data_IF_289778921637
#
_entry.id   IF_289778921637
#
_cell.length_a   1.000
_cell.length_b   1.000
_cell.length_c   1.000
_cell.angle_alpha   90.00
_cell.angle_beta   90.00
_cell.angle_gamma   90.00
#
_symmetry.space_group_name_H-M   'P 1'
#
loop_
_entity.id
_entity.type
_entity.pdbx_description
1 polymer ?
#
# COMPACT_ATOMS: atom_id res chain seq x y z
N UNK A 1 11.62 4.72 -14.60
CA UNK A 1 10.21 5.08 -14.55
C UNK A 1 9.87 5.40 -16.17
N UNK A 2 10.61 6.02 -16.94
CA UNK A 2 10.01 6.74 -18.07
C UNK A 2 9.81 5.38 -18.96
N UNK A 3 9.78 4.17 -18.71
CA UNK A 3 9.49 3.46 -19.78
C UNK A 3 7.87 2.67 -19.74
N UNK A 4 7.49 2.73 -18.21
CA UNK A 4 6.38 2.24 -17.41
C UNK A 4 5.44 2.82 -17.94
N UNK A 5 3.79 2.35 -18.34
CA UNK A 5 2.71 2.86 -18.04
C UNK A 5 2.49 3.59 -16.82
N UNK A 6 1.41 4.62 -16.77
CA UNK A 6 1.39 5.10 -16.51
C UNK A 6 1.02 4.83 -14.83
N UNK A 7 -0.07 3.91 -14.64
CA UNK A 7 -0.80 3.21 -14.04
C UNK A 7 0.30 2.46 -12.94
N UNK A 8 1.60 1.61 -13.62
CA UNK A 8 2.69 1.29 -12.90
C UNK A 8 3.26 2.01 -12.50
N UNK A 9 3.60 2.69 -13.04
CA UNK A 9 4.43 4.18 -12.32
C UNK A 9 4.52 4.78 -10.93
N UNK A 10 2.57 5.32 -11.11
CA UNK A 10 1.85 5.81 -9.83
C UNK A 10 2.32 4.70 -8.99
N UNK A 11 1.86 3.33 -9.28
CA UNK A 11 2.10 2.37 -8.08
C UNK A 11 3.65 1.45 -7.72
N UNK A 12 3.85 1.90 -8.42
CA UNK A 12 5.62 1.81 -7.89
C UNK A 12 6.13 2.93 -6.88
N UNK A 13 5.60 3.96 -7.16
CA UNK A 13 6.47 4.88 -6.84
C UNK A 13 5.44 4.77 -5.07
N UNK A 14 4.07 4.32 -5.04
CA UNK A 14 3.73 4.51 -3.82
C UNK A 14 4.22 2.99 -3.30
N UNK A 15 4.39 2.33 -3.73
CA UNK A 15 5.22 0.73 -3.46
C UNK A 15 6.33 1.36 -2.71
N UNK A 16 7.33 2.06 -3.41
CA UNK A 16 8.92 2.71 -2.60
C UNK A 16 8.82 4.14 -1.46
N UNK A 17 7.76 4.58 -1.74
CA UNK A 17 7.50 5.55 -0.36
C UNK A 17 7.01 4.55 0.80
N UNK A 18 6.26 3.57 0.82
CA UNK A 18 5.82 2.65 1.48
C UNK A 18 7.25 1.48 2.32
N UNK A 19 7.91 1.01 1.35
CA UNK A 19 9.05 0.35 1.60
C UNK A 19 9.67 1.87 2.65
N UNK A 20 9.92 3.01 2.12
CA UNK A 20 10.93 3.94 2.84
C UNK A 20 10.00 3.91 4.09
N UNK A 21 9.09 3.97 4.51
CA UNK A 21 8.56 4.48 5.40
C UNK A 21 8.75 3.34 7.04
N UNK A 22 8.40 2.32 5.83
CA UNK A 22 8.62 0.93 6.66
C UNK A 22 9.87 0.64 7.41
N UNK A 23 10.73 0.45 6.46
CA UNK A 23 12.17 0.50 6.52
C UNK A 23 13.02 1.13 7.07
N UNK A 24 12.97 2.22 6.28
CA UNK A 24 14.13 3.38 6.91
C UNK A 24 13.26 4.07 8.19
N UNK A 25 12.21 4.13 8.62
CA UNK A 25 11.31 5.05 9.23
C UNK A 25 11.48 6.80 8.84
N UNK A 26 11.18 7.19 7.59
CA UNK A 26 11.32 8.28 7.11
C UNK A 26 9.92 8.61 7.65
N UNK A 27 9.61 9.77 7.43
CA UNK A 27 8.40 10.13 7.20
C UNK A 27 7.94 10.54 5.60
N UNK A 28 6.48 10.61 5.30
CA UNK A 28 5.88 10.74 4.51
C UNK A 28 6.21 11.70 3.86
N UNK A 29 6.30 12.57 4.31
CA UNK A 29 6.62 14.33 2.56
C UNK A 29 8.20 14.19 2.09
N UNK A 30 8.59 13.67 3.67
CA UNK A 30 10.12 13.34 2.99
C UNK A 30 9.97 12.60 2.15
N UNK A 31 9.26 11.13 2.07
CA UNK A 31 9.72 10.19 1.03
C UNK A 31 9.19 10.46 -0.31
N UNK A 32 7.58 11.11 -0.16
CA UNK A 32 7.31 11.77 -1.40
C UNK A 32 7.87 12.51 -2.12
N UNK A 33 8.68 13.81 -1.79
CA UNK A 33 9.50 14.83 -2.13
C UNK A 33 10.81 14.24 -3.12
N UNK A 34 11.31 13.03 -2.14
CA UNK A 34 12.35 11.90 -2.44
C UNK A 34 12.06 11.73 -3.92
N UNK A 35 11.46 11.31 -3.93
CA UNK A 35 11.34 10.39 -4.87
C UNK A 35 10.21 10.85 -6.31
N UNK A 36 9.51 11.81 -6.04
CA UNK A 36 9.36 12.66 -6.84
C UNK A 36 9.39 14.17 -7.72
N UNK A 37 10.53 14.40 -6.82
CA UNK A 37 11.18 15.58 -7.33
C UNK A 37 11.58 15.73 -8.82
N UNK A 38 11.83 14.72 -9.30
CA UNK A 38 12.25 14.80 -10.53
C UNK A 38 11.42 14.37 -11.62
N UNK A 39 10.78 13.72 -11.40
CA UNK A 39 8.96 13.26 -11.78
C UNK A 39 7.83 14.35 -12.26
N UNK A 40 7.49 14.72 -13.13
CA UNK A 40 5.98 15.62 -13.55
C UNK A 40 5.43 14.58 -12.99
N UNK A 41 4.85 14.99 -12.22
CA UNK A 41 3.48 14.23 -11.74
C UNK A 41 1.81 14.97 -11.65
N UNK A 42 0.90 14.97 -12.37
CA UNK A 42 0.01 15.48 -12.29
C UNK A 42 -0.75 15.64 -10.85
N UNK A 43 -1.84 16.22 -10.52
CA UNK A 43 -2.68 16.72 -9.61
C UNK A 43 -3.21 15.12 -9.33
N UNK A 44 -4.19 14.90 -10.81
CA UNK A 44 -4.89 13.68 -10.13
C UNK A 44 -4.23 12.28 -9.93
N UNK A 45 -2.48 11.89 -10.20
CA UNK A 45 -1.72 11.34 -9.74
C UNK A 45 -0.95 11.69 -8.29
N UNK A 46 -0.95 12.69 -8.10
CA UNK A 46 -0.35 12.79 -6.69
C UNK A 46 -1.39 12.93 -5.83
N UNK A 47 -2.50 12.84 -5.95
CA UNK A 47 -3.96 12.78 -5.40
C UNK A 47 -4.19 11.19 -4.86
N UNK A 48 -3.95 10.36 -6.11
CA UNK A 48 -4.23 8.51 -5.74
C UNK A 48 -2.79 8.25 -5.11
N UNK A 49 -1.59 9.10 -5.14
CA UNK A 49 -0.45 8.62 -4.33
C UNK A 49 -0.23 8.46 -2.97
N UNK A 50 -1.15 9.80 -2.70
CA UNK A 50 -1.42 10.23 -0.84
C UNK A 50 -2.80 9.70 -0.48
N UNK A 51 -3.84 9.44 -1.51
CA UNK A 51 -4.70 8.52 -1.17
C UNK A 51 -4.55 7.06 -0.68
N UNK A 52 -3.41 6.55 -1.32
CA UNK A 52 -3.14 4.67 -1.24
C UNK A 52 -2.70 4.46 -0.03
N UNK A 53 -1.36 5.28 0.00
CA UNK A 53 -0.18 5.68 0.77
C UNK A 53 -0.96 5.69 2.16
N UNK A 54 -2.21 6.88 2.10
CA UNK A 54 -2.26 7.10 3.81
C UNK A 54 -2.92 5.79 4.04
N UNK A 55 -4.05 5.26 3.16
CA UNK A 55 -5.18 4.38 3.64
C UNK A 55 -4.38 2.90 3.99
N UNK A 56 -3.57 2.79 3.11
CA UNK A 56 -2.34 1.54 3.43
C UNK A 56 -2.39 1.80 4.57
N UNK A 57 -1.27 2.89 5.28
CA UNK A 57 -1.32 2.83 6.51
C UNK A 57 -2.71 2.94 7.34
N UNK A 58 -3.65 3.13 7.48
CA UNK A 58 -4.55 3.19 8.10
C UNK A 58 -5.14 1.82 8.04
N UNK A 59 -5.08 1.38 7.26
CA UNK A 59 -6.13 -0.01 7.33
C UNK A 59 -4.98 -1.62 7.59
N UNK A 60 -3.55 -0.43 7.52
CA UNK A 60 -2.22 -2.02 7.31
C UNK A 60 -2.72 -2.60 8.59
N UNK A 61 -2.86 -2.77 9.93
CA UNK A 61 -3.31 -3.79 10.65
C UNK A 61 -4.31 -4.85 10.73
N UNK A 62 -5.60 -4.19 9.55
CA UNK A 62 -6.55 -5.50 9.06
C UNK A 62 -6.04 -5.93 8.01
N UNK A 63 -5.38 -5.26 7.16
CA UNK A 63 -4.44 -5.97 5.99
C UNK A 63 -3.37 -7.29 6.27
N UNK A 64 -2.76 -6.54 7.44
CA UNK A 64 -1.57 -8.16 7.90
C UNK A 64 -2.23 -9.15 8.57
N UNK A 65 -3.77 -8.93 8.95
CA UNK A 65 -4.60 -10.24 9.56
C UNK A 65 -4.91 -10.97 8.07
N UNK A 66 -5.28 -10.73 7.22
CA UNK A 66 -5.39 -10.92 5.85
C UNK A 66 -4.30 -11.79 5.33
N UNK A 67 -3.15 -11.16 5.43
CA UNK A 67 -1.93 -11.81 4.84
C UNK A 67 -1.92 -13.13 5.50
N UNK A 68 -1.65 -12.82 7.09
CA UNK A 68 -1.32 -13.65 7.88
C UNK A 68 -2.29 -15.42 7.52
N UNK A 69 -3.48 -15.27 7.37
CA UNK A 69 -3.75 -16.52 6.69
C UNK A 69 -3.63 -16.77 5.29
N UNK A 70 -3.11 -16.33 4.60
CA UNK A 70 -2.51 -17.06 3.27
C UNK A 70 -1.13 -16.88 2.83
N UNK A 71 -0.52 -16.26 3.78
CA UNK A 71 1.00 -16.04 3.60
C UNK A 71 1.95 -17.17 4.65
N UNK A 72 2.51 -17.93 4.33
CA UNK A 72 3.81 -18.51 5.09
C UNK A 72 4.66 -17.72 5.67
N UNK A 73 5.15 -18.08 6.88
CA UNK A 73 5.90 -17.31 8.13
C UNK A 73 7.20 -16.50 8.29
N UNK A 74 7.57 -16.92 6.78
CA UNK A 74 9.09 -16.39 5.83
C UNK A 74 8.78 -15.45 4.63
N UNK A 75 7.57 -15.06 4.84
CA UNK A 75 7.30 -13.86 3.52
C UNK A 75 8.22 -12.64 3.59
N UNK A 76 8.84 -12.38 2.99
CA UNK A 76 9.68 -10.91 2.87
C UNK A 76 8.95 -10.23 3.23
N UNK A 77 9.33 -8.70 4.13
CA UNK A 77 8.47 -7.10 4.02
C UNK A 77 8.53 -6.36 3.20
N UNK A 78 9.14 -6.67 1.71
CA UNK A 78 8.90 -6.31 0.70
C UNK A 78 7.37 -6.42 0.09
N UNK A 79 7.34 -7.75 -0.38
CA UNK A 79 6.09 -8.49 -0.63
C UNK A 79 4.79 -8.21 0.27
N UNK A 80 5.35 -8.06 1.88
CA UNK A 80 3.90 -7.62 2.55
C UNK A 80 3.46 -6.14 2.49
N UNK A 81 4.70 -5.60 2.00
CA UNK A 81 4.47 -3.91 1.65
C UNK A 81 3.55 -3.91 0.49
N UNK A 82 3.87 -4.16 -0.58
CA UNK A 82 3.65 -4.34 -2.09
C UNK A 82 1.92 -4.83 -1.90
N UNK A 83 1.99 -5.96 -1.25
CA UNK A 83 0.13 -6.54 -0.77
C UNK A 83 -0.64 -5.66 -0.03
N UNK A 84 0.05 -5.17 0.57
CA UNK A 84 -0.98 -3.88 1.71
C UNK A 84 -1.33 -3.13 0.50
N UNK A 85 -0.41 -2.38 -0.06
CA UNK A 85 -0.83 -1.39 -1.23
C UNK A 85 -2.11 -1.55 -2.10
N UNK A 86 -1.76 -2.96 -2.34
CA UNK A 86 -2.83 -3.45 -3.98
C UNK A 86 -4.00 -4.11 -2.93
N UNK A 87 -3.98 -4.43 -1.60
CA UNK A 87 -5.08 -5.14 -1.12
C UNK A 87 -6.00 -3.89 -0.76
N UNK A 88 -4.93 -2.90 -0.35
CA UNK A 88 -5.58 -1.41 0.29
C UNK A 88 -6.51 -0.94 -1.27
N UNK A 89 -6.30 -0.76 -2.12
CA UNK A 89 -6.88 -0.73 -3.65
C UNK A 89 -8.19 -1.54 -3.78
N UNK A 90 -7.86 -2.51 -3.44
CA UNK A 90 -9.08 -3.24 -4.26
C UNK A 90 -10.17 -3.31 -3.02
N UNK A 91 -9.77 -3.67 -1.66
CA UNK A 91 -10.85 -3.47 -0.54
C UNK A 91 -11.65 -2.30 -0.21
N UNK A 92 -10.54 -1.20 -0.10
CA UNK A 92 -10.49 0.13 0.55
C UNK A 92 -11.26 0.71 -0.63
N UNK A 93 -10.81 0.96 -2.30
CA UNK A 93 -10.76 1.80 -2.58
C UNK A 93 -11.41 1.82 -3.35
N UNK A 94 -12.01 0.34 -3.80
CA UNK A 94 -12.71 -0.20 -5.20
C UNK A 94 -12.22 0.22 -6.66
N UNK A 95 -10.59 0.11 -6.39
CA UNK A 95 -10.11 0.07 -7.73
C UNK A 95 -10.44 -1.47 -8.47
N UNK A 96 -10.37 -1.65 -9.78
CA UNK A 96 -10.77 -2.11 -10.55
C UNK A 96 -9.54 -3.61 -10.18
N UNK A 97 -10.03 -4.78 -9.88
CA UNK A 97 -9.34 -5.91 -9.07
C UNK A 97 -8.28 -6.18 -10.25
N UNK A 98 -8.65 -6.78 -11.23
CA UNK A 98 -7.42 -6.99 -12.81
C UNK A 98 -6.56 -5.90 -12.76
N UNK A 99 -6.67 -4.39 -12.94
CA UNK A 99 -5.73 -3.77 -13.15
C UNK A 99 -4.88 -3.47 -12.32
N UNK A 100 -5.50 -3.42 -10.47
CA UNK A 100 -4.28 -3.53 -9.47
C UNK A 100 -3.52 -4.98 -9.49
N UNK A 101 -4.54 -5.98 -9.91
CA UNK A 101 -3.44 -7.62 -10.04
C UNK A 101 -2.83 -7.37 -10.85
N UNK A 102 -2.65 -6.66 -12.67
CA UNK A 102 -1.37 -6.35 -13.58
C UNK A 102 -0.52 -5.70 -13.01
N UNK A 103 -0.82 -4.83 -12.43
CA UNK A 103 -0.01 -3.45 -12.50
C UNK A 103 0.94 -3.73 -10.87
N UNK A 104 0.32 -4.63 -10.18
CA UNK A 104 1.12 -4.80 -8.72
C UNK A 104 1.96 -6.29 -9.30
N UNK A 105 1.65 -7.13 -10.16
CA UNK A 105 2.68 -8.28 -10.67
C UNK A 105 3.80 -7.62 -11.39
N UNK A 106 3.44 -6.89 -12.59
CA UNK A 106 4.70 -5.71 -13.30
C UNK A 106 5.83 -5.15 -12.32
N UNK A 107 4.80 -4.15 -10.81
CA UNK A 107 5.94 -3.92 -9.88
C UNK A 107 6.64 -5.17 -9.18
N UNK A 108 6.02 -6.02 -9.15
CA UNK A 108 6.70 -7.64 -8.51
C UNK A 108 7.68 -7.82 -9.71
N UNK A 109 8.03 -8.25 -10.83
CA UNK A 109 9.10 -8.54 -11.85
C UNK A 109 10.35 -7.36 -11.75
N UNK A 110 9.67 -5.97 -11.72
CA UNK A 110 10.57 -5.19 -12.02
C UNK A 110 11.54 -4.65 -10.48
N UNK A 111 11.00 -5.02 -9.23
CA UNK A 111 11.64 -4.88 -8.18
C UNK A 111 12.28 -7.18 -7.92
N UNK A 112 12.22 -7.45 -8.46
CA UNK A 112 12.71 -8.87 -8.49
C UNK A 112 12.16 -9.80 -7.24
N UNK A 113 10.58 -9.66 -6.89
CA UNK A 113 9.68 -10.01 -5.84
C UNK A 113 8.92 -11.42 -6.68
N UNK A 114 8.54 -12.47 -6.03
CA UNK A 114 7.75 -13.33 -6.59
C UNK A 114 6.47 -12.70 -7.10
N UNK A 115 6.64 -12.76 -8.57
CA UNK A 115 5.09 -12.84 -9.15
C UNK A 115 4.14 -13.51 -9.03
N UNK A 116 4.45 -14.92 -9.42
CA UNK A 116 3.30 -16.22 -8.77
C UNK A 116 2.86 -15.93 -7.55
N UNK A 117 3.49 -16.04 -6.74
CA UNK A 117 2.69 -15.54 -5.49
C UNK A 117 1.53 -14.33 -5.27
N UNK A 118 2.74 -12.90 -5.66
CA UNK A 118 1.73 -11.97 -5.29
C UNK A 118 0.26 -12.00 -6.24
N UNK A 119 0.37 -12.77 -7.43
CA UNK A 119 -0.97 -12.84 -8.46
C UNK A 119 -1.78 -13.77 -7.81
N UNK A 120 -1.06 -15.29 -7.64
CA UNK A 120 -2.16 -16.66 -6.29
C UNK A 120 -2.72 -15.95 -5.54
N UNK A 121 -2.16 -14.52 -4.34
CA UNK A 121 -2.75 -14.27 -3.43
C UNK A 121 -3.56 -13.36 -3.34
N UNK A 122 -3.18 -12.61 -4.44
CA UNK A 122 -4.45 -10.78 -4.87
C UNK A 122 -5.89 -11.88 -5.43
N UNK A 123 -5.61 -13.11 -6.45
CA UNK A 123 -6.85 -13.57 -6.69
C UNK A 123 -7.55 -14.28 -5.46
N UNK A 124 -6.88 -14.83 -4.75
CA UNK A 124 -7.36 -15.67 -3.32
C UNK A 124 -8.20 -14.15 -2.31
N UNK A 125 -7.44 -13.12 -2.73
CA UNK A 125 -8.43 -11.82 -1.39
C UNK A 125 -9.40 -11.83 -2.55
N UNK A 126 -9.33 -11.26 -3.94
CA UNK A 126 -10.32 -10.80 -4.34
C UNK A 126 -11.66 -11.98 -4.19
N UNK A 127 -11.18 -13.24 -4.55
CA UNK A 127 -12.37 -14.34 -4.48
C UNK A 127 -13.00 -13.88 -3.06
N UNK A 128 -12.60 -13.63 -1.83
CA UNK A 128 -12.92 -13.75 -0.70
C UNK A 128 -13.63 -12.72 0.20
N UNK A 129 -13.60 -11.05 -1.15
CA UNK A 129 -13.50 -10.24 -0.95
C UNK A 129 -14.86 -9.86 0.17
N UNK A 130 -16.10 -10.69 -0.04
CA UNK A 130 -17.54 -10.56 0.53
C UNK A 130 -16.62 -10.81 1.91
N UNK A 131 -16.56 -12.15 2.28
CA UNK A 131 -16.31 -12.44 3.65
C UNK A 131 -14.78 -11.91 4.26
N UNK A 132 -14.50 -11.03 3.86
CA UNK A 132 -13.21 -10.21 4.45
C UNK A 132 -13.61 -9.34 5.23
N UNK A 133 -14.66 -8.89 4.15
CA UNK A 133 -15.40 -7.81 4.32
C UNK A 133 -15.83 -6.59 5.85
N UNK A 134 -15.24 -6.24 6.37
CA UNK A 134 -16.28 -5.87 7.56
C UNK A 134 -15.73 -5.91 8.78
N UNK A 135 -15.03 -6.76 9.31
CA UNK A 135 -14.15 -6.68 10.46
C UNK A 135 -13.80 -5.88 11.34
N UNK A 136 -14.44 -5.06 12.14
CA UNK A 136 -13.22 -3.86 12.89
C UNK A 136 -12.10 -3.55 13.06
N UNK A 137 -11.40 -3.18 12.77
CA UNK A 137 -10.14 -2.49 13.25
C UNK A 137 -9.77 -2.85 15.31
N UNK A 138 -8.77 -3.14 15.16
CA UNK A 138 -8.44 -3.98 16.75
C UNK A 138 -6.71 -3.25 16.66
N UNK A 139 -6.62 -2.22 17.47
CA UNK A 139 -5.19 -1.81 17.64
C UNK A 139 -4.35 -2.48 18.58
N UNK A 140 -4.70 -3.75 19.24
CA UNK A 140 -4.06 -4.49 19.69
C UNK A 140 -3.65 -5.65 19.35
N UNK A 141 -4.13 -6.01 17.72
CA UNK A 141 -3.61 -6.91 17.46
C UNK A 141 -2.54 -6.65 16.07
N UNK A 142 -2.10 -5.28 16.09
CA UNK A 142 -1.35 -4.58 15.34
C UNK A 142 0.11 -5.23 14.77
N UNK A 143 1.08 -5.52 14.16
CA UNK A 143 2.42 -6.12 13.38
C UNK A 143 3.22 -5.19 14.31
N UNK A 144 3.97 -5.47 14.90
CA UNK A 144 4.89 -4.93 15.42
C UNK A 144 6.16 -3.60 14.84
N UNK A 145 6.26 -4.11 13.43
CA UNK A 145 6.84 -3.50 12.35
C UNK A 145 5.98 -2.06 12.03
N UNK A 146 4.52 -2.65 11.73
CA UNK A 146 3.71 -1.73 11.73
C UNK A 146 3.57 -0.55 12.98
N UNK A 147 3.29 -1.10 13.78
CA UNK A 147 3.60 -0.01 15.36
C UNK A 147 4.54 1.08 15.60
N UNK A 148 6.03 0.62 14.94
CA UNK A 148 6.76 1.65 14.94
C UNK A 148 7.36 2.14 14.19
N UNK A 149 6.53 1.89 13.01
CA UNK A 149 7.02 2.74 12.00
C UNK A 149 5.41 4.11 12.34
N UNK A 150 4.49 3.72 12.86
CA UNK A 150 3.21 4.98 12.75
C UNK A 150 3.69 6.04 14.45
N UNK A 151 4.29 5.22 15.26
CA UNK A 151 4.86 6.08 16.66
C UNK A 151 5.55 7.04 15.90
N UNK A 152 6.57 6.65 14.89
CA UNK A 152 7.47 8.01 14.54
C UNK A 152 7.24 8.97 13.54
N UNK A 153 5.79 8.51 13.13
CA UNK A 153 5.26 9.52 11.68
C UNK A 153 3.80 9.77 12.83
N UNK A 154 3.32 9.73 13.66
CA UNK A 154 2.14 9.58 13.94
C UNK A 154 1.18 11.56 14.11
N UNK A 155 2.35 12.07 14.19
CA UNK A 155 1.51 13.63 14.24
C UNK A 155 1.60 13.71 12.74
N UNK A 156 2.58 13.57 12.05
CA UNK A 156 2.11 13.97 10.68
C UNK A 156 1.08 13.14 10.35
N UNK A 157 1.10 11.68 9.91
CA UNK A 157 0.06 11.35 9.50
C UNK A 157 -1.09 11.39 9.72
N UNK A 158 -1.82 11.83 11.31
CA UNK A 158 -3.08 12.24 11.46
C UNK A 158 -3.70 13.62 10.99
N UNK A 159 -2.39 14.46 10.74
CA UNK A 159 -3.22 15.86 9.84
C UNK A 159 -3.24 15.78 9.08
N UNK A 160 -2.53 14.50 7.82
CA UNK A 160 -2.62 14.21 6.43
C UNK A 160 -4.16 13.54 6.69
N UNK A 161 -4.46 13.06 7.00
CA UNK A 161 -5.82 12.01 7.56
C UNK A 161 -6.98 12.56 8.10
N UNK A 162 -6.78 13.90 8.72
CA UNK A 162 -7.71 14.60 9.20
C UNK A 162 -8.12 15.29 7.37
N UNK A 163 -6.94 16.16 6.68
CA UNK A 163 -7.29 16.67 5.73
C UNK A 163 -8.26 15.68 4.45
N UNK A 164 -7.58 14.55 4.31
CA UNK A 164 -8.67 13.79 3.26
C UNK A 164 -9.27 13.22 3.80
N UNK A 165 -9.99 12.93 5.17
CA UNK A 165 -11.39 12.20 5.66
C UNK A 165 -12.41 13.62 5.44
N UNK A 166 -12.34 14.49 5.30
CA UNK A 166 -13.00 15.77 4.64
C UNK A 166 -12.96 16.42 3.34
N UNK A 167 -12.51 15.76 2.52
CA UNK A 167 -12.96 15.70 0.87
C UNK A 167 -13.72 15.20 0.76
N UNK A 168 -14.81 16.05 0.30
CA UNK A 168 -16.13 15.37 -0.69
C UNK A 168 -15.67 14.13 -1.56
N UNK A 169 -15.79 13.02 -1.15
CA UNK A 169 -16.18 12.22 -2.60
C UNK A 169 -16.08 12.03 -3.52
#
# INVERSE_FOLDING_TARGET
>A
YLIMRNSVKVRIIIFDILNEIHQRNKNFDECFLNLTKNLKLNDQDRSMIYNIVLNSIRNGFFIDKILNNFLQKKTSLKIKILLLSAITQILYLDFKEYAVTNDTVEIAKIRKLNPGLINSLLKNVTKNKKSINKKKFNPSSAPLWFVKSLKKNQLKLNEIIENITYEPS
#
